data_IF_424884769309
#
_entry.id   IF_424884769309
#
_cell.length_a   1.000
_cell.length_b   1.000
_cell.length_c   1.000
_cell.angle_alpha   90.00
_cell.angle_beta   90.00
_cell.angle_gamma   90.00
#
_symmetry.space_group_name_H-M   'P 1'
#
loop_
_entity.id
_entity.type
_entity.pdbx_description
1 polymer ?
#
# COMPACT_ATOMS: atom_id res chain seq x y z
N UNK A 1 -9.82 22.19 21.90
CA UNK A 1 -9.91 21.79 20.69
C UNK A 1 -9.62 23.18 19.51
N UNK A 2 -8.89 22.65 18.78
CA UNK A 2 -8.20 23.40 17.44
C UNK A 2 -9.38 24.11 16.73
N UNK A 3 -9.33 25.53 16.67
CA UNK A 3 -10.52 26.16 16.07
C UNK A 3 -10.24 26.41 14.00
N UNK A 4 -9.61 24.92 13.94
CA UNK A 4 -8.96 24.69 12.69
C UNK A 4 -10.87 24.27 11.43
N UNK A 5 -10.71 25.17 10.43
CA UNK A 5 -11.60 24.42 9.68
C UNK A 5 -11.52 23.43 8.96
N UNK A 6 -12.85 22.45 8.59
CA UNK A 6 -12.70 20.84 7.93
C UNK A 6 -11.71 20.97 7.26
N UNK A 7 -11.58 21.96 6.25
CA UNK A 7 -10.70 21.83 4.78
C UNK A 7 -9.12 21.62 5.85
N UNK A 8 -8.59 22.31 6.57
CA UNK A 8 -7.23 22.23 7.33
C UNK A 8 -7.60 21.19 7.98
N UNK A 9 -8.16 20.39 8.70
CA UNK A 9 -8.24 19.17 9.33
C UNK A 9 -7.64 18.27 8.29
N UNK A 10 -8.54 18.38 6.93
CA UNK A 10 -8.59 17.13 5.79
C UNK A 10 -6.95 17.02 5.44
N UNK A 11 -6.63 18.15 4.98
CA UNK A 11 -4.87 18.64 4.66
C UNK A 11 -3.93 17.84 5.32
N UNK A 12 -4.32 18.58 6.74
CA UNK A 12 -3.38 17.96 7.88
C UNK A 12 -3.37 16.32 8.06
N UNK A 13 -4.58 15.77 7.98
CA UNK A 13 -4.56 14.30 8.08
C UNK A 13 -3.70 13.75 6.58
N UNK A 14 -4.45 14.69 5.49
CA UNK A 14 -4.09 13.73 4.28
C UNK A 14 -2.05 13.88 4.13
N UNK A 15 -1.60 14.85 4.34
CA UNK A 15 -0.23 15.71 4.68
C UNK A 15 0.22 14.14 5.85
N UNK A 16 -0.25 14.31 6.68
CA UNK A 16 0.33 12.99 8.14
C UNK A 16 0.15 11.35 7.50
N UNK A 17 -0.47 11.33 6.68
CA UNK A 17 -0.42 10.69 6.22
C UNK A 17 0.33 10.02 4.58
N UNK A 18 0.57 11.10 3.38
CA UNK A 18 1.07 10.63 2.55
C UNK A 18 2.56 10.76 2.59
N UNK A 19 3.08 11.88 3.28
CA UNK A 19 4.24 12.18 3.44
C UNK A 19 5.34 10.82 4.11
N UNK A 20 4.69 9.99 4.78
CA UNK A 20 5.44 9.13 5.18
C UNK A 20 5.50 8.19 4.11
N UNK A 21 4.51 7.67 3.11
CA UNK A 21 4.45 6.71 2.04
C UNK A 21 5.73 7.30 0.81
N UNK A 22 5.96 8.60 0.54
CA UNK A 22 6.54 9.28 -0.05
C UNK A 22 7.55 8.87 0.41
N UNK A 23 8.15 9.45 1.65
CA UNK A 23 9.79 8.89 2.40
C UNK A 23 10.25 7.38 2.14
N UNK A 24 9.15 6.83 2.06
CA UNK A 24 9.85 5.29 1.57
C UNK A 24 10.16 4.88 0.16
N UNK A 25 9.41 5.69 -0.44
CA UNK A 25 9.96 5.83 -2.09
C UNK A 25 11.43 6.29 -2.33
N UNK A 26 11.89 6.77 -1.48
CA UNK A 26 13.55 7.43 -1.58
C UNK A 26 14.11 6.58 -0.71
N UNK A 27 13.95 5.38 -0.01
CA UNK A 27 14.56 4.42 0.89
C UNK A 27 15.63 3.41 0.01
N UNK A 28 14.78 2.75 -1.06
CA UNK A 28 15.43 1.57 -1.58
C UNK A 28 16.73 2.30 -2.62
N UNK A 29 16.54 3.86 -2.47
CA UNK A 29 17.41 4.73 -3.05
C UNK A 29 18.78 5.04 -2.71
N UNK A 30 18.13 5.51 -1.25
CA UNK A 30 19.37 5.93 -0.48
C UNK A 30 20.67 4.72 -0.11
N UNK A 31 19.86 3.30 -0.42
CA UNK A 31 21.05 2.13 0.44
C UNK A 31 22.23 2.39 -0.84
N UNK A 32 21.54 2.77 -2.13
CA UNK A 32 22.77 2.67 -3.23
C UNK A 32 23.58 3.88 -2.89
N UNK A 33 23.10 5.38 -2.38
CA UNK A 33 24.19 6.21 -2.57
C UNK A 33 24.60 6.31 -1.65
N UNK A 34 24.42 5.86 -0.34
CA UNK A 34 24.74 5.73 0.91
C UNK A 34 25.76 4.65 1.26
N UNK A 35 25.56 3.48 0.73
CA UNK A 35 26.70 2.32 0.83
C UNK A 35 27.05 1.89 0.09
N UNK A 36 26.71 1.99 -1.74
CA UNK A 36 28.03 1.66 -2.78
C UNK A 36 27.55 0.13 -3.53
N UNK A 37 26.33 -0.78 -2.60
CA UNK A 37 26.54 -2.04 -2.57
C UNK A 37 24.95 -2.27 -2.25
N UNK A 38 24.33 -2.95 -2.88
CA UNK A 38 22.73 -3.54 -2.66
C UNK A 38 22.71 -4.33 -1.12
N UNK A 39 22.83 -4.41 0.19
CA UNK A 39 22.59 -5.47 1.31
C UNK A 39 21.91 -6.03 1.50
N UNK A 40 20.64 -4.98 0.85
CA UNK A 40 19.15 -5.48 1.75
C UNK A 40 19.26 -4.72 2.73
N UNK A 41 19.73 -4.07 3.54
CA UNK A 41 19.13 -3.89 4.80
C UNK A 41 18.06 -3.07 4.31
N UNK A 42 18.39 -1.73 3.61
CA UNK A 42 16.85 -0.92 3.99
C UNK A 42 15.56 -1.35 2.78
N UNK A 43 15.67 -2.56 2.39
CA UNK A 43 14.73 -3.21 2.08
C UNK A 43 14.00 -3.97 3.37
N UNK A 44 14.62 -5.15 4.47
CA UNK A 44 14.04 -5.64 5.80
C UNK A 44 13.53 -4.14 6.36
N UNK A 45 14.05 -2.59 6.01
CA UNK A 45 13.69 -1.92 7.12
C UNK A 45 12.86 -1.31 6.45
N UNK A 46 12.43 -0.95 5.41
CA UNK A 46 11.54 -0.63 4.23
C UNK A 46 9.83 -1.56 4.62
N UNK A 47 10.32 -2.95 4.56
CA UNK A 47 9.34 -3.68 4.39
C UNK A 47 8.63 -3.45 5.86
N UNK A 48 9.46 -3.69 6.56
CA UNK A 48 9.44 -3.35 8.10
C UNK A 48 8.30 -2.10 8.61
N UNK A 49 8.68 -1.00 7.82
CA UNK A 49 8.27 0.39 8.50
C UNK A 49 6.62 0.50 6.92
N UNK A 50 6.95 -0.20 6.16
CA UNK A 50 5.26 -0.23 4.97
C UNK A 50 4.15 -0.67 6.38
N UNK A 51 4.28 -2.19 6.79
CA UNK A 51 3.71 -2.98 8.38
C UNK A 51 3.42 -1.70 9.09
N UNK A 52 4.34 -0.86 9.63
CA UNK A 52 4.19 0.39 10.56
C UNK A 52 3.27 1.16 9.87
N UNK A 53 3.44 2.33 8.85
CA UNK A 53 2.61 2.98 8.01
C UNK A 53 1.31 2.63 7.83
N UNK A 54 1.06 0.99 7.45
CA UNK A 54 -0.24 0.44 7.41
C UNK A 54 -0.90 0.52 8.44
N UNK A 55 -0.65 0.22 9.58
CA UNK A 55 -1.01 0.05 11.11
C UNK A 55 -1.57 1.53 11.43
N UNK A 56 -0.63 2.70 11.46
CA UNK A 56 -1.00 4.09 11.48
C UNK A 56 -2.29 4.60 10.93
N UNK A 57 -2.43 4.47 9.49
CA UNK A 57 -3.05 4.73 8.53
C UNK A 57 -4.76 3.84 8.81
N UNK A 58 -4.48 2.70 8.84
CA UNK A 58 -5.90 2.19 9.47
C UNK A 58 -6.34 2.93 10.44
N UNK A 59 -5.36 2.76 11.44
CA UNK A 59 -5.97 3.36 12.63
C UNK A 59 -6.30 5.22 12.60
N UNK A 60 -5.70 5.75 11.54
CA UNK A 60 -6.15 7.33 11.35
C UNK A 60 -7.60 6.94 10.84
N UNK A 61 -7.84 5.90 10.02
CA UNK A 61 -9.12 6.03 9.02
C UNK A 61 -10.29 5.91 9.99
N UNK A 62 -9.60 4.71 10.56
CA UNK A 62 -11.02 4.32 11.75
C UNK A 62 -11.05 5.42 12.94
N UNK A 63 -10.37 6.22 13.20
CA UNK A 63 -10.72 7.06 14.29
C UNK A 63 -10.95 8.53 13.46
N UNK A 64 -11.06 8.51 12.46
CA UNK A 64 -11.72 9.61 11.50
C UNK A 64 -13.20 9.50 11.07
N UNK A 65 -13.28 8.37 10.42
CA UNK A 65 -14.74 7.38 10.56
C UNK A 65 -15.73 7.22 11.94
N UNK A 66 -14.98 7.34 12.86
CA UNK A 66 -15.91 7.66 14.11
C UNK A 66 -16.42 9.12 14.72
N UNK A 67 -15.57 9.95 13.86
CA UNK A 67 -15.91 11.70 14.69
C UNK A 67 -16.71 12.08 12.90
N UNK A 68 -16.41 11.75 12.01
CA UNK A 68 -17.11 12.53 10.75
C UNK A 68 -18.45 11.76 10.10
N UNK A 69 -19.37 12.29 10.35
CA UNK A 69 -20.93 12.21 10.07
C UNK A 69 -20.55 12.33 8.57
N UNK A 70 -19.83 11.57 7.90
CA UNK A 70 -19.74 12.51 6.57
C UNK A 70 -20.08 10.77 5.54
N UNK A 71 -20.27 11.50 3.85
CA UNK A 71 -20.52 10.42 2.76
C UNK A 71 -19.48 9.28 2.81
N UNK A 72 -19.84 8.30 2.64
CA UNK A 72 -19.19 6.95 2.90
C UNK A 72 -17.90 6.92 1.41
N UNK A 73 -18.42 7.65 0.06
CA UNK A 73 -17.93 7.22 -0.91
C UNK A 73 -16.48 8.35 -1.16
N UNK A 74 -16.32 8.77 -0.22
CA UNK A 74 -14.68 9.60 -0.46
C UNK A 74 -13.65 8.57 0.36
N UNK A 75 -14.49 8.13 1.37
CA UNK A 75 -13.27 7.06 2.26
C UNK A 75 -13.59 5.53 1.39
N UNK A 76 -14.24 5.12 0.24
CA UNK A 76 -13.76 4.54 -0.52
C UNK A 76 -13.18 4.90 -1.77
N UNK A 77 -13.07 6.01 -2.49
CA UNK A 77 -12.36 6.28 -3.00
C UNK A 77 -10.67 6.03 -3.01
N UNK A 78 -10.32 7.20 -1.41
CA UNK A 78 -9.34 6.96 -0.85
C UNK A 78 -8.62 5.71 -0.51
N UNK A 79 -9.48 5.00 0.22
CA UNK A 79 -9.34 3.27 0.47
C UNK A 79 -8.52 3.05 -0.62
N UNK A 80 -9.49 2.26 -2.08
CA UNK A 80 -8.48 2.18 -2.95
C UNK A 80 -7.30 2.78 -3.84
N UNK A 81 -7.15 4.30 -3.87
CA UNK A 81 -6.06 4.91 -3.99
C UNK A 81 -5.19 5.19 -3.62
N UNK A 82 -5.39 4.34 -2.33
CA UNK A 82 -3.98 3.74 -0.91
C UNK A 82 -3.59 2.36 -1.46
N UNK A 83 -4.52 1.63 -2.08
CA UNK A 83 -4.06 0.22 -2.47
C UNK A 83 -2.94 0.51 -3.39
N UNK A 84 -3.17 1.21 -4.58
CA UNK A 84 -2.44 1.89 -5.78
C UNK A 84 -1.15 1.85 -5.37
N UNK A 85 -1.11 3.10 -3.95
CA UNK A 85 -0.03 3.44 -3.72
C UNK A 85 1.08 2.51 -3.11
N UNK A 86 0.47 1.41 -1.81
CA UNK A 86 1.55 0.40 -1.74
C UNK A 86 1.48 -0.16 -2.72
N UNK A 87 0.86 -0.81 -3.71
CA UNK A 87 1.41 -1.70 -4.56
C UNK A 87 2.61 -0.85 -5.50
N UNK A 88 2.42 0.19 -5.97
CA UNK A 88 3.85 1.58 -6.22
C UNK A 88 4.48 1.41 -5.51
N UNK A 89 4.99 1.73 -4.51
CA UNK A 89 5.53 1.17 -3.34
C UNK A 89 6.52 0.20 -3.70
N UNK A 90 5.59 -1.14 -3.08
CA UNK A 90 6.47 -2.34 -3.16
C UNK A 90 6.87 -2.75 -4.72
N UNK A 91 6.14 -2.07 -5.49
CA UNK A 91 7.28 -2.27 -6.89
C UNK A 91 8.16 -1.64 -6.99
N UNK A 92 8.48 -0.24 -6.49
CA UNK A 92 9.52 0.66 -6.18
C UNK A 92 10.46 -0.17 -5.60
N UNK A 93 10.21 -1.21 -4.65
CA UNK A 93 10.83 -1.94 -4.07
C UNK A 93 11.85 -3.30 -4.94
N UNK A 94 10.34 -4.25 -5.52
CA UNK A 94 11.08 -5.11 -6.33
C UNK A 94 11.96 -4.94 -7.39
N UNK A 95 12.16 -3.45 -8.09
CA UNK A 95 12.66 -2.82 -9.95
C UNK A 95 14.23 -2.43 -9.04
N UNK A 96 14.40 -1.54 -7.87
CA UNK A 96 15.62 -1.08 -7.17
C UNK A 96 16.48 -2.48 -6.49
N UNK A 97 15.61 -3.78 -5.65
CA UNK A 97 16.36 -4.35 -5.49
C UNK A 97 16.81 -5.65 -6.68
N UNK A 98 15.97 -5.58 -7.88
CA UNK A 98 15.82 -6.86 -8.97
C UNK A 98 15.44 -8.08 -8.55
N UNK A 99 13.89 -8.04 -7.46
CA UNK A 99 13.24 -8.97 -7.03
C UNK A 99 12.60 -10.50 -7.55
N UNK A 100 12.53 -9.86 -9.05
CA UNK A 100 11.54 -10.71 -9.95
C UNK A 100 12.87 -11.15 -10.64
N UNK A 101 12.47 -12.75 -11.33
CA UNK A 101 13.18 -13.35 -12.65
C UNK A 101 13.11 -12.32 -13.64
N UNK A 102 14.06 -12.07 -14.28
CA UNK A 102 14.38 -11.71 -15.54
C UNK A 102 13.83 -12.43 -16.78
N UNK A 103 13.10 -11.88 -17.39
CA UNK A 103 12.60 -12.70 -18.65
C UNK A 103 13.39 -13.55 -19.04
N UNK A 104 13.12 -14.30 -19.60
CA UNK A 104 14.34 -15.30 -20.49
C UNK A 104 14.13 -15.40 -22.35
N UNK A 105 13.10 -14.15 -22.40
CA UNK A 105 12.65 -14.03 -23.55
C UNK A 105 14.19 -13.06 -24.15
N UNK A 106 14.77 -13.67 -25.47
CA UNK A 106 16.06 -13.14 -26.31
C UNK A 106 15.84 -11.88 -26.86
N UNK A 107 14.56 -11.19 -27.09
CA UNK A 107 14.09 -10.10 -27.78
C UNK A 107 14.17 -8.68 -26.89
N UNK A 108 14.41 -8.74 -25.82
CA UNK A 108 14.32 -7.80 -24.62
C UNK A 108 15.93 -8.00 -24.19
N UNK A 109 16.26 -6.67 -24.90
CA UNK A 109 17.83 -6.23 -24.34
C UNK A 109 17.89 -5.54 -23.38
N UNK A 110 16.89 -5.21 -22.63
CA UNK A 110 17.17 -4.25 -21.07
C UNK A 110 15.45 -4.64 -20.50
N UNK A 111 16.35 -5.47 -19.42
CA UNK A 111 15.34 -5.79 -17.95
C UNK A 111 14.27 -6.41 -18.09
N UNK A 112 13.37 -6.44 -17.16
CA UNK A 112 11.87 -6.94 -17.04
C UNK A 112 11.09 -5.67 -17.23
N UNK A 113 9.88 -5.00 -18.11
CA UNK A 113 9.22 -4.24 -18.07
C UNK A 113 8.38 -3.79 -16.86
N UNK A 114 8.07 -1.99 -16.43
CA UNK A 114 8.42 -1.87 -15.59
C UNK A 114 6.71 -2.27 -15.09
N UNK A 115 5.90 -2.37 -16.19
CA UNK A 115 4.52 -2.90 -16.12
C UNK A 115 4.44 -4.20 -15.47
N UNK A 116 5.25 -4.81 -15.22
CA UNK A 116 5.46 -6.37 -14.89
C UNK A 116 5.80 -6.57 -13.33
N UNK A 117 6.63 -5.71 -13.10
CA UNK A 117 6.55 -5.14 -11.69
C UNK A 117 5.15 -4.61 -10.79
N UNK A 118 4.81 -4.17 -11.94
CA UNK A 118 3.49 -3.11 -11.18
C UNK A 118 1.91 -4.35 -11.14
N UNK A 119 2.42 -4.82 -12.06
CA UNK A 119 1.23 -6.47 -12.36
C UNK A 119 1.34 -7.09 -11.40
N UNK A 120 2.59 -8.13 -10.78
CA UNK A 120 3.41 -8.93 -10.33
C UNK A 120 2.23 -8.00 -8.66
N UNK A 121 2.69 -7.20 -8.32
CA UNK A 121 2.36 -6.68 -7.21
C UNK A 121 1.17 -6.40 -6.80
N UNK A 122 0.10 -6.29 -8.22
CA UNK A 122 -1.46 -6.30 -8.08
C UNK A 122 -1.50 -7.53 -7.75
N UNK A 123 -1.31 -8.32 -8.58
CA UNK A 123 -1.80 -10.12 -7.91
C UNK A 123 -2.01 -10.36 -7.30
N UNK A 124 -0.10 -10.12 -6.67
CA UNK A 124 -0.26 -10.66 -5.42
C UNK A 124 -0.83 -10.15 -3.89
N UNK A 125 -1.02 -8.72 -4.10
CA UNK A 125 -1.79 -8.19 -3.57
C UNK A 125 -3.04 -8.30 -3.00
N UNK A 126 -3.66 -8.25 -4.53
CA UNK A 126 -5.26 -8.70 -4.26
C UNK A 126 -5.36 -10.35 -4.45
N UNK A 127 -4.38 -11.31 -4.05
CA UNK A 127 -4.26 -12.66 -3.68
C UNK A 127 -5.01 -13.14 -5.00
N UNK A 128 -4.84 -12.86 -6.06
CA UNK A 128 -4.89 -13.30 -7.52
C UNK A 128 -3.77 -14.74 -7.81
N UNK A 129 -2.81 -14.35 -7.62
CA UNK A 129 -1.57 -15.14 -7.97
C UNK A 129 -1.63 -16.03 -9.31
N UNK A 130 -1.59 -15.25 -10.34
CA UNK A 130 -1.62 -16.20 -11.46
C UNK A 130 -0.43 -17.30 -11.63
N UNK A 131 0.86 -16.56 -11.05
CA UNK A 131 2.51 -17.94 -11.27
C UNK A 131 2.66 -17.20 -12.07
N UNK A 132 2.24 -17.13 -13.09
CA UNK A 132 3.20 -16.57 -14.74
C UNK A 132 4.73 -15.55 -14.34
N UNK A 133 4.85 -14.81 -13.15
CA UNK A 133 5.50 -14.37 -12.50
C UNK A 133 6.17 -15.10 -10.90
N UNK A 134 7.43 -15.31 -10.97
CA UNK A 134 7.65 -16.08 -9.64
C UNK A 134 8.84 -15.74 -9.25
N UNK A 135 9.13 -15.34 -7.83
CA UNK A 135 10.38 -15.23 -7.18
C UNK A 135 11.11 -16.38 -6.90
N UNK A 136 12.27 -15.80 -7.23
CA UNK A 136 13.05 -17.23 -7.28
C UNK A 136 13.75 -16.90 -6.31
N UNK A 137 14.86 -15.80 -5.71
CA UNK A 137 15.41 -15.10 -4.52
C UNK A 137 14.60 -15.31 -3.05
N UNK A 138 15.63 -15.24 -1.90
CA UNK A 138 14.61 -15.50 -0.74
C UNK A 138 14.06 -13.84 -0.07
N UNK A 139 14.95 -13.00 -0.73
CA UNK A 139 14.36 -11.43 -0.91
C UNK A 139 12.80 -11.29 -1.82
N UNK A 140 13.34 -12.16 -3.21
CA UNK A 140 11.58 -11.75 -3.76
C UNK A 140 10.31 -12.29 -2.97
N UNK A 141 10.59 -13.79 -2.60
CA UNK A 141 9.55 -14.72 -1.90
C UNK A 141 9.07 -13.88 -0.78
N UNK A 142 10.74 -13.07 0.17
CA UNK A 142 9.60 -12.09 1.37
C UNK A 142 8.94 -11.10 0.64
N UNK A 143 9.66 -10.29 0.01
CA UNK A 143 8.34 -9.55 -0.76
C UNK A 143 7.47 -9.86 -1.39
N UNK A 144 7.02 -11.22 -1.96
CA UNK A 144 5.71 -11.73 -1.96
C UNK A 144 4.11 -12.29 -0.80
N UNK A 145 5.41 -12.27 0.29
CA UNK A 145 4.94 -12.92 1.33
C UNK A 145 4.32 -10.96 2.25
N UNK A 146 5.21 -9.97 2.26
CA UNK A 146 4.96 -9.01 2.84
C UNK A 146 3.62 -8.63 1.86
N UNK A 147 3.72 -8.96 0.53
CA UNK A 147 2.44 -8.28 -0.31
C UNK A 147 1.07 -9.29 -0.08
N UNK A 148 1.20 -10.07 0.04
CA UNK A 148 0.10 -10.95 0.07
C UNK A 148 -0.18 -10.68 1.50
N UNK A 149 0.47 -10.58 2.74
CA UNK A 149 -0.03 -10.54 4.17
C UNK A 149 -0.37 -8.82 4.19
N UNK A 150 -0.75 -7.70 3.19
CA UNK A 150 -0.48 -6.52 3.25
C UNK A 150 -2.03 -6.91 2.57
N UNK A 151 -2.44 -7.36 1.64
CA UNK A 151 -3.77 -7.22 0.83
C UNK A 151 -4.36 -8.33 1.16
N UNK A 152 -4.04 -9.23 1.17
CA UNK A 152 -5.35 -10.16 2.94
C UNK A 152 -5.37 -8.79 3.92
N UNK A 153 -4.83 -8.10 4.61
CA UNK A 153 -5.35 -7.44 5.74
C UNK A 153 -6.08 -6.15 5.55
N UNK A 154 -5.63 -5.80 4.24
CA UNK A 154 -6.32 -4.76 2.98
C UNK A 154 -7.67 -5.18 3.03
N UNK A 155 -8.05 -6.11 2.13
CA UNK A 155 -9.42 -6.88 2.34
C UNK A 155 -10.34 -6.95 3.42
N UNK A 156 -9.45 -7.54 4.66
CA UNK A 156 -10.18 -7.33 5.94
C UNK A 156 -10.86 -5.79 6.18
N UNK A 157 -9.54 -5.10 6.49
CA UNK A 157 -9.88 -3.70 6.95
C UNK A 157 -11.14 -2.95 6.20
N UNK A 158 -11.45 -3.26 4.30
CA UNK A 158 -12.20 -2.91 3.89
C UNK A 158 -13.48 -3.18 3.93
N UNK A 159 -13.92 -4.49 4.45
CA UNK A 159 -15.04 -4.94 5.11
C UNK A 159 -15.40 -4.56 6.23
N UNK A 160 -14.39 -4.35 7.32
CA UNK A 160 -14.36 -3.62 8.04
C UNK A 160 -14.82 -2.40 8.27
N UNK A 161 -14.68 -1.63 7.30
CA UNK A 161 -14.92 -0.10 7.02
C UNK A 161 -16.18 0.51 6.36
N UNK A 162 -16.81 -0.93 5.66
CA UNK A 162 -18.09 -1.07 5.67
C UNK A 162 -18.80 -1.76 6.44
N UNK A 163 -18.89 -2.15 7.15
CA UNK A 163 -19.70 -2.80 7.98
C UNK A 163 -20.06 -1.76 9.33
N UNK A 164 -18.99 -1.06 9.52
CA UNK A 164 -18.70 0.51 10.33
C UNK A 164 -19.89 1.59 9.93
N UNK A 165 -19.43 2.19 8.17
CA UNK A 165 -20.37 2.77 7.65
C UNK A 165 -22.00 2.71 7.52
N UNK A 166 -22.05 1.06 7.71
CA UNK A 166 -24.02 0.78 7.25
C UNK A 166 -24.46 0.74 8.98
N UNK A 167 -23.74 0.20 10.09
CA UNK A 167 -24.26 0.51 11.69
C UNK A 167 -23.81 2.10 11.87
N UNK A 168 -23.76 3.01 11.34
CA UNK A 168 -23.36 4.29 11.57
C UNK A 168 -24.66 5.20 10.86
N UNK A 169 -25.14 4.76 9.92
CA UNK A 169 -26.58 4.96 8.94
C UNK A 169 -27.76 3.84 9.08
N UNK A 170 -27.79 3.07 10.25
CA UNK A 170 -29.14 2.46 9.80
C UNK A 170 -30.13 2.75 8.57
N UNK A 171 -30.82 2.62 8.11
CA UNK A 171 -31.60 2.54 7.11
C UNK A 171 -32.73 3.15 7.58
N UNK A 172 -33.45 3.97 7.10
CA UNK A 172 -34.98 5.29 7.77
C UNK A 172 -35.53 4.03 8.15
N UNK A 173 -36.07 4.08 9.52
CA UNK A 173 -37.14 3.20 9.12
C UNK A 173 -38.68 3.55 8.86
N UNK A 174 -39.22 2.85 7.82
CA UNK A 174 -40.61 3.49 6.87
C UNK A 174 -41.24 3.38 8.19
N UNK A 175 -41.31 4.50 8.43
CA UNK A 175 -43.03 5.15 9.11
C UNK A 175 -43.92 4.97 8.24
N UNK A 176 -44.55 3.86 8.68
CA UNK A 176 -45.78 3.39 8.04
C UNK A 176 -46.59 3.72 9.25
#
# INVERSE_FOLDING_TARGET
>A
MSGLTFQQEIRLLGAKLVVPWILLLVLPFAERTLLGSKTYYFLYIGLGLVFVLYGLTVRTIFSFLQHARREPVYVWIGYLAWSVIICSILSVFAIEYDLLPQTPEPSITHGRPLIDYFYYEIITFTTVGYGDIIPATAQGKLLAICTALLGATHGVTFVAIILQALTQHPPAKNQG
#
